data_IF_873076058161
#
_entry.id   IF_873076058161
#
_cell.length_a   1.000
_cell.length_b   1.000
_cell.length_c   1.000
_cell.angle_alpha   90.00
_cell.angle_beta   90.00
_cell.angle_gamma   90.00
#
_symmetry.space_group_name_H-M   'P 1'
#
loop_
_entity.id
_entity.type
_entity.pdbx_description
1 polymer ?
#
# COMPACT_ATOMS: atom_id res chain seq x y z
N UNK A 1 -18.12 -15.47 -64.37
CA UNK A 1 -18.87 -15.16 -63.59
C UNK A 1 -18.18 -15.63 -62.50
N UNK A 2 -17.24 -14.15 -62.01
CA UNK A 2 -16.37 -14.00 -60.91
C UNK A 2 -17.06 -13.94 -59.55
N UNK A 3 -16.90 -14.93 -58.95
CA UNK A 3 -17.63 -14.62 -57.24
C UNK A 3 -16.46 -13.70 -56.26
N UNK A 4 -17.25 -12.85 -56.24
CA UNK A 4 -16.34 -11.65 -55.28
C UNK A 4 -16.39 -12.51 -54.16
N UNK A 5 -15.80 -13.27 -52.93
CA UNK A 5 -15.71 -13.52 -51.88
C UNK A 5 -15.06 -12.42 -51.06
N UNK A 6 -15.93 -11.50 -50.38
CA UNK A 6 -15.60 -10.34 -49.37
C UNK A 6 -15.06 -11.10 -48.00
N UNK A 7 -13.38 -11.13 -47.75
CA UNK A 7 -12.87 -10.86 -46.94
C UNK A 7 -13.36 -10.12 -45.56
N UNK A 8 -14.32 -10.36 -44.38
CA UNK A 8 -14.42 -9.70 -43.41
C UNK A 8 -13.49 -9.91 -42.44
N UNK A 9 -12.28 -9.04 -42.42
CA UNK A 9 -11.35 -9.08 -41.68
C UNK A 9 -11.94 -8.34 -39.99
N UNK A 10 -12.79 -9.28 -39.29
CA UNK A 10 -12.53 -8.96 -38.01
C UNK A 10 -12.04 -8.31 -36.96
N UNK A 11 -11.30 -7.18 -37.03
CA UNK A 11 -10.57 -6.81 -35.77
C UNK A 11 -11.02 -6.86 -34.40
N UNK A 12 -10.67 -8.19 -34.17
CA UNK A 12 -11.21 -8.21 -32.36
C UNK A 12 -9.52 -7.14 -31.60
N UNK A 13 -10.17 -5.78 -31.98
CA UNK A 13 -9.58 -5.39 -30.63
C UNK A 13 -9.27 -5.81 -29.17
N UNK A 14 -8.39 -6.69 -29.17
CA UNK A 14 -8.49 -6.92 -27.46
C UNK A 14 -7.89 -5.54 -26.76
N UNK A 15 -8.77 -5.17 -25.88
CA UNK A 15 -8.50 -3.79 -25.19
C UNK A 15 -8.05 -4.72 -23.80
N UNK A 16 -6.40 -4.41 -24.07
CA UNK A 16 -5.63 -4.68 -23.03
C UNK A 16 -6.41 -3.80 -21.89
N UNK A 17 -7.29 -4.39 -20.90
CA UNK A 17 -6.90 -2.88 -19.99
C UNK A 17 -5.72 -3.31 -19.02
N UNK A 18 -4.40 -2.49 -19.02
CA UNK A 18 -3.27 -1.90 -18.20
C UNK A 18 -4.38 -1.81 -17.22
N UNK A 19 -4.19 -2.89 -16.32
CA UNK A 19 -4.39 -2.20 -14.94
C UNK A 19 -3.58 -1.14 -13.97
N UNK A 20 -3.15 0.22 -14.35
CA UNK A 20 -2.22 1.00 -14.23
C UNK A 20 -1.88 0.19 -12.72
N UNK A 21 -0.05 -0.15 -12.80
CA UNK A 21 0.32 -0.19 -11.82
C UNK A 21 0.39 0.56 -10.53
N UNK A 22 -0.28 0.59 -9.28
CA UNK A 22 0.32 1.38 -8.67
C UNK A 22 1.32 1.16 -7.84
N UNK A 23 1.78 2.61 -7.45
CA UNK A 23 3.04 2.71 -6.70
C UNK A 23 3.08 3.38 -5.66
N UNK A 24 3.82 3.15 -4.65
CA UNK A 24 3.96 3.85 -3.38
C UNK A 24 5.20 4.51 -2.73
N UNK A 25 5.10 5.35 -1.76
CA UNK A 25 5.95 5.61 -1.05
C UNK A 25 5.65 5.82 0.33
N UNK A 26 6.53 5.45 1.87
CA UNK A 26 6.19 5.80 2.85
C UNK A 26 7.51 6.48 3.64
N UNK A 27 6.87 7.15 4.30
CA UNK A 27 7.90 7.94 5.45
C UNK A 27 7.24 7.46 6.75
N UNK A 28 7.88 6.54 7.66
CA UNK A 28 7.99 6.73 9.00
C UNK A 28 8.36 7.31 10.04
N UNK A 29 7.83 7.30 10.66
CA UNK A 29 7.87 8.79 11.83
C UNK A 29 7.56 8.49 13.51
N UNK A 30 8.81 8.98 14.27
CA UNK A 30 8.33 8.60 15.45
C UNK A 30 7.83 10.40 16.39
N UNK A 31 7.32 10.54 16.43
CA UNK A 31 6.18 11.71 16.83
C UNK A 31 5.67 11.98 18.43
N UNK A 32 6.13 12.52 19.41
CA UNK A 32 6.09 12.68 20.85
C UNK A 32 4.62 12.90 20.78
N UNK A 33 4.11 12.55 21.96
CA UNK A 33 2.60 12.57 22.37
C UNK A 33 2.34 14.30 22.43
N UNK A 34 3.00 15.04 22.94
CA UNK A 34 2.82 16.08 22.53
C UNK A 34 2.71 17.04 21.53
N UNK A 35 3.25 16.60 20.40
CA UNK A 35 3.66 17.23 19.52
C UNK A 35 2.44 16.64 18.14
N UNK A 36 1.86 15.96 18.55
CA UNK A 36 1.18 15.35 16.84
C UNK A 36 0.50 16.18 17.18
N UNK A 37 -0.47 16.89 17.71
CA UNK A 37 -1.44 18.04 17.10
C UNK A 37 -0.62 19.31 16.28
N UNK A 38 0.59 19.31 16.74
CA UNK A 38 1.96 20.53 15.84
C UNK A 38 1.87 19.39 14.21
N UNK A 39 1.92 18.23 14.30
CA UNK A 39 2.71 17.50 13.00
C UNK A 39 1.37 17.11 11.94
N UNK A 40 0.04 17.18 13.01
CA UNK A 40 -0.91 17.17 11.72
C UNK A 40 -1.44 18.38 11.17
N UNK A 41 -1.22 19.43 12.14
CA UNK A 41 -1.63 20.78 11.74
C UNK A 41 -0.41 21.29 10.56
N UNK A 42 0.92 21.69 10.90
CA UNK A 42 1.81 20.89 9.39
C UNK A 42 0.98 20.49 8.39
N UNK A 43 1.06 19.28 8.62
CA UNK A 43 1.01 18.56 7.25
C UNK A 43 -0.21 19.03 6.63
N UNK A 44 -1.72 19.17 7.35
CA UNK A 44 -2.58 19.68 6.69
C UNK A 44 -2.73 20.90 6.15
N UNK A 45 -2.04 21.69 6.74
CA UNK A 45 -1.61 23.56 6.19
C UNK A 45 -1.02 23.51 4.82
N UNK A 46 -0.04 22.75 4.74
CA UNK A 46 0.39 22.30 2.90
C UNK A 46 -0.31 21.21 2.32
N UNK A 47 -0.47 20.58 2.81
CA UNK A 47 -0.81 19.30 2.11
C UNK A 47 -2.68 19.72 1.46
N UNK A 48 -3.16 20.37 2.23
CA UNK A 48 -4.74 21.06 2.24
C UNK A 48 -4.45 22.30 0.78
N UNK A 49 -3.19 22.68 0.03
CA UNK A 49 -3.61 23.66 -0.60
C UNK A 49 -3.85 23.45 -2.09
N UNK A 50 -3.81 24.28 -2.84
CA UNK A 50 -4.26 23.83 -4.04
C UNK A 50 -2.71 23.59 -5.03
N UNK A 51 -2.35 22.39 -5.55
CA UNK A 51 -1.27 22.04 -6.43
C UNK A 51 -0.42 21.54 -5.54
N UNK A 52 -0.16 21.14 -4.11
CA UNK A 52 0.88 20.71 -3.19
C UNK A 52 0.40 18.91 -3.41
N UNK A 53 -0.45 18.39 -3.69
CA UNK A 53 -0.73 17.22 -3.64
C UNK A 53 -0.72 16.92 -5.52
N UNK A 54 0.45 16.06 -5.98
CA UNK A 54 0.26 16.07 -8.02
C UNK A 54 -1.10 15.25 -8.09
N UNK A 55 -1.72 15.37 -9.15
CA UNK A 55 -2.87 14.98 -9.56
C UNK A 55 -2.45 13.34 -9.66
N UNK A 56 -3.64 12.96 -9.51
CA UNK A 56 -3.39 11.29 -9.73
C UNK A 56 -2.77 10.23 -8.28
N UNK A 57 -2.20 11.45 -7.22
CA UNK A 57 -1.93 10.93 -6.48
C UNK A 57 -2.58 11.25 -4.62
N UNK A 58 -2.64 10.51 -3.94
CA UNK A 58 -3.16 10.59 -2.69
C UNK A 58 -2.01 10.69 -1.55
N UNK A 59 -1.97 11.24 -0.82
CA UNK A 59 -1.06 11.45 0.65
C UNK A 59 -2.28 11.44 1.71
N UNK A 60 -1.53 10.01 2.50
CA UNK A 60 -2.41 10.20 3.86
C UNK A 60 -1.36 9.63 5.01
N UNK A 61 -2.04 10.22 6.06
CA UNK A 61 -1.15 10.51 7.23
C UNK A 61 -2.03 9.25 8.16
N UNK A 62 -0.99 8.18 8.86
CA UNK A 62 -1.59 7.33 9.34
C UNK A 62 -0.86 7.63 10.91
N UNK A 63 -1.73 6.99 12.02
CA UNK A 63 -1.31 6.65 13.37
C UNK A 63 -1.08 5.17 13.81
N UNK A 64 -0.08 4.72 14.03
CA UNK A 64 0.47 3.50 14.21
C UNK A 64 -0.13 3.12 15.93
N UNK A 65 -1.34 2.25 15.65
CA UNK A 65 -2.10 1.36 16.90
C UNK A 65 -1.22 0.62 17.60
N UNK A 66 -0.76 -0.23 16.83
CA UNK A 66 -0.22 -1.48 17.20
C UNK A 66 0.82 -1.93 16.35
N UNK A 67 1.88 -2.21 17.38
CA UNK A 67 3.42 -2.63 16.79
C UNK A 67 4.02 -3.77 17.21
N UNK A 68 5.04 -4.80 16.78
CA UNK A 68 5.55 -5.71 17.51
C UNK A 68 6.75 -4.70 18.35
N UNK A 69 7.60 -5.30 19.11
CA UNK A 69 8.66 -4.61 19.67
C UNK A 69 9.99 -4.42 18.28
N UNK A 70 10.64 -3.29 18.52
CA UNK A 70 11.22 -2.69 17.52
C UNK A 70 11.06 -1.99 16.24
N UNK A 71 9.58 -1.40 16.69
CA UNK A 71 8.86 -1.08 15.32
C UNK A 71 9.08 0.49 16.27
N UNK A 72 9.85 1.49 16.12
CA UNK A 72 9.31 2.60 16.59
C UNK A 72 8.45 4.18 16.03
N UNK A 73 8.31 3.94 14.81
CA UNK A 73 7.17 4.51 14.08
C UNK A 73 5.74 4.94 14.84
N UNK A 74 5.46 6.26 14.96
CA UNK A 74 4.40 6.35 15.62
C UNK A 74 3.21 7.14 14.89
N UNK A 75 4.13 7.19 13.44
CA UNK A 75 3.19 7.93 12.57
C UNK A 75 3.67 7.77 11.33
N UNK A 76 2.75 7.22 9.92
CA UNK A 76 3.41 6.73 8.47
C UNK A 76 2.72 7.99 7.77
N UNK A 77 3.63 8.84 7.38
CA UNK A 77 2.90 9.63 5.83
C UNK A 77 3.23 8.33 4.30
N UNK A 78 2.13 8.15 3.88
CA UNK A 78 2.02 7.77 2.79
C UNK A 78 1.50 8.26 1.62
N UNK A 79 2.16 8.16 0.27
CA UNK A 79 2.26 9.29 -1.05
C UNK A 79 2.01 7.32 -1.88
N UNK A 80 0.76 7.74 -2.29
CA UNK A 80 0.22 6.72 -3.26
C UNK A 80 -0.27 6.88 -4.82
N UNK A 81 -0.19 6.04 -5.73
CA UNK A 81 -1.28 6.75 -6.88
C UNK A 81 -0.41 5.47 -8.25
N UNK A 82 -0.97 6.05 -8.95
CA UNK A 82 -0.09 5.31 -10.63
C UNK A 82 1.19 5.61 -10.89
N UNK A 83 1.73 4.86 -11.63
CA UNK A 83 3.19 4.98 -11.82
C UNK A 83 3.88 6.17 -12.46
N UNK A 84 2.88 6.74 -13.10
CA UNK A 84 2.53 8.20 -13.94
C UNK A 84 2.98 9.26 -13.11
N UNK A 85 1.80 9.49 -12.41
CA UNK A 85 1.47 10.19 -11.21
C UNK A 85 2.67 10.39 -10.47
N UNK A 86 2.69 9.15 -9.85
CA UNK A 86 4.13 9.15 -8.58
C UNK A 86 5.82 9.48 -9.12
N UNK A 87 5.52 8.92 -10.60
CA UNK A 87 6.76 9.25 -11.30
C UNK A 87 6.61 10.98 -11.78
N UNK A 88 5.61 12.19 -11.57
CA UNK A 88 5.55 13.25 -11.64
C UNK A 88 5.64 14.20 -10.43
N UNK A 89 5.22 13.22 -8.84
CA UNK A 89 5.47 14.20 -7.66
C UNK A 89 6.77 13.75 -7.19
N UNK A 90 8.02 12.92 -7.99
CA UNK A 90 8.96 12.70 -7.54
C UNK A 90 10.07 13.28 -8.26
N UNK A 91 9.39 13.97 -9.69
CA UNK A 91 10.55 14.30 -10.80
C UNK A 91 10.21 15.84 -10.72
N UNK A 92 9.26 16.31 -10.43
CA UNK A 92 9.07 17.93 -10.31
C UNK A 92 9.73 18.73 -9.47
N UNK A 93 10.27 20.05 -9.91
CA UNK A 93 11.33 20.78 -9.01
C UNK A 93 10.44 21.09 -7.90
N UNK A 94 11.00 21.21 -6.45
CA UNK A 94 10.70 21.39 -5.36
C UNK A 94 10.80 22.74 -5.28
N UNK A 95 9.93 23.56 -4.74
CA UNK A 95 9.73 24.70 -4.57
C UNK A 95 9.87 25.87 -3.09
N UNK A 96 10.08 26.59 -3.08
CA UNK A 96 10.40 27.25 -1.21
C UNK A 96 9.55 26.47 -0.32
N UNK A 97 8.11 26.70 -0.79
CA UNK A 97 7.36 26.24 0.39
C UNK A 97 7.18 24.80 1.12
N UNK A 98 7.57 23.45 -0.83
CA UNK A 98 8.25 22.26 -0.12
C UNK A 98 9.35 22.81 1.01
N UNK A 99 10.41 23.13 0.59
CA UNK A 99 11.73 22.75 2.01
C UNK A 99 11.07 23.57 2.96
N UNK A 100 10.09 24.75 3.43
CA UNK A 100 10.00 25.21 4.62
C UNK A 100 8.69 24.34 4.82
N UNK A 101 7.75 23.50 4.63
CA UNK A 101 7.38 22.63 5.20
C UNK A 101 8.20 21.64 5.61
N UNK A 102 9.35 21.18 5.13
CA UNK A 102 10.53 19.98 5.72
C UNK A 102 10.74 20.61 6.69
N UNK A 103 11.28 21.68 6.36
CA UNK A 103 12.05 22.33 7.77
C UNK A 103 10.91 22.45 8.51
N UNK A 104 10.08 22.77 8.57
CA UNK A 104 9.01 22.86 9.91
C UNK A 104 8.53 21.33 10.24
N UNK A 105 8.02 20.95 9.32
CA UNK A 105 8.58 19.32 9.97
C UNK A 105 9.14 18.53 10.78
N UNK A 106 10.25 18.42 10.14
CA UNK A 106 11.62 18.17 11.10
C UNK A 106 12.11 18.41 12.36
N UNK A 107 11.35 19.67 12.64
CA UNK A 107 11.25 20.02 14.07
C UNK A 107 10.43 19.57 15.25
N UNK A 108 9.37 18.34 14.80
CA UNK A 108 8.99 17.67 15.68
C UNK A 108 8.77 16.25 15.08
N UNK A 109 9.53 15.80 14.67
CA UNK A 109 9.99 14.22 14.08
C UNK A 109 10.75 13.92 14.17
N UNK A 110 11.15 12.59 14.34
CA UNK A 110 12.32 11.47 14.38
C UNK A 110 12.14 10.39 13.06
N UNK A 111 13.01 10.73 12.42
CA UNK A 111 12.79 9.83 11.14
C UNK A 111 12.77 8.33 11.44
N UNK A 112 12.46 8.20 10.83
CA UNK A 112 12.50 5.84 11.37
C UNK A 112 13.02 5.56 10.36
N UNK A 113 12.28 5.11 9.19
CA UNK A 113 12.60 5.08 8.15
C UNK A 113 11.62 5.41 6.67
N UNK A 114 12.22 5.12 5.56
CA UNK A 114 11.64 5.18 4.14
C UNK A 114 11.46 4.52 3.03
N UNK A 115 10.31 4.04 2.56
CA UNK A 115 10.80 2.58 1.92
C UNK A 115 9.66 2.87 0.47
N UNK A 116 9.86 2.26 -0.70
CA UNK A 116 8.80 2.52 -2.15
C UNK A 116 8.85 1.72 -2.06
N UNK A 117 7.59 0.92 -2.97
CA UNK A 117 7.56 -0.35 -3.53
C UNK A 117 6.29 0.11 -4.81
N UNK A 118 5.26 -0.92 -4.94
CA UNK A 118 4.44 -1.34 -5.95
C UNK A 118 3.62 -2.31 -5.97
N UNK A 119 2.16 -2.07 -5.95
CA UNK A 119 1.46 -3.89 -5.85
C UNK A 119 1.97 -4.41 -6.71
N UNK A 120 1.34 -5.80 -6.27
CA UNK A 120 1.56 -6.79 -7.65
C UNK A 120 0.19 -7.26 -7.33
N UNK A 121 -0.88 -7.21 -6.89
CA UNK A 121 -2.30 -7.60 -6.41
C UNK A 121 -2.62 -6.77 -5.58
N UNK A 122 -3.66 -5.78 -6.02
CA UNK A 122 -5.03 -5.77 -5.10
C UNK A 122 -6.47 -6.16 -5.31
N UNK A 123 -7.79 -6.60 -4.26
CA UNK A 123 -8.41 -6.77 -4.56
C UNK A 123 -9.35 -6.11 -4.05
N UNK A 124 -10.81 -5.44 -4.04
CA UNK A 124 -11.55 -4.29 -3.70
C UNK A 124 -11.09 -3.21 -3.72
N UNK A 125 -10.22 -2.67 -4.69
CA UNK A 125 -9.20 -1.60 -4.66
C UNK A 125 -10.04 -0.23 -4.34
N UNK A 126 -11.24 0.06 -4.69
CA UNK A 126 -12.63 0.40 -4.98
C UNK A 126 -13.15 0.91 -3.71
N UNK A 127 -12.71 0.20 -2.72
CA UNK A 127 -12.71 0.05 -0.90
C UNK A 127 -12.17 0.44 0.17
N UNK A 128 -11.04 1.21 -0.20
CA UNK A 128 -10.20 1.61 0.66
C UNK A 128 -10.81 3.09 1.62
N UNK A 129 -11.69 3.38 1.63
CA UNK A 129 -12.58 4.09 2.57
C UNK A 129 -12.24 3.17 4.10
N UNK A 130 -12.12 2.17 4.52
CA UNK A 130 -11.73 1.71 5.68
C UNK A 130 -10.56 2.22 6.51
N UNK A 131 -11.18 2.38 7.78
CA UNK A 131 -9.85 3.16 8.45
C UNK A 131 -8.62 2.77 9.01
N UNK A 132 -8.83 1.43 9.15
CA UNK A 132 -7.67 0.06 9.87
C UNK A 132 -6.54 -0.12 9.11
N UNK A 133 -5.90 0.03 8.82
CA UNK A 133 -4.90 -0.86 8.24
C UNK A 133 -3.85 -1.75 8.89
N UNK A 134 -4.32 -3.14 8.34
CA UNK A 134 -3.26 -4.25 8.83
C UNK A 134 -2.16 -4.28 8.18
N UNK A 135 -0.96 -4.23 8.50
CA UNK A 135 0.49 -4.76 7.54
C UNK A 135 1.13 -6.18 8.04
N UNK A 136 1.24 -6.41 7.04
CA UNK A 136 2.48 -7.67 7.35
C UNK A 136 3.62 -7.84 6.16
N UNK A 137 4.92 -7.18 7.03
CA UNK A 137 6.18 -7.29 6.28
C UNK A 137 6.87 -8.30 6.24
N UNK A 138 7.55 -8.83 5.13
CA UNK A 138 8.13 -10.14 4.81
C UNK A 138 9.57 -10.16 3.77
N UNK A 139 10.34 -10.98 4.59
CA UNK A 139 11.72 -11.77 3.35
C UNK A 139 10.64 -12.70 3.17
N UNK A 140 10.13 -12.66 1.47
CA UNK A 140 10.33 -13.64 0.74
C UNK A 140 11.06 -13.96 -0.33
N UNK A 141 11.99 -15.62 -0.02
CA UNK A 141 12.98 -16.04 -0.80
C UNK A 141 12.75 -16.56 -2.09
N UNK A 142 11.30 -17.04 -2.41
CA UNK A 142 10.92 -17.23 -3.89
C UNK A 142 9.83 -16.81 -4.34
N UNK A 143 9.71 -15.68 -4.40
CA UNK A 143 9.03 -14.27 -4.54
C UNK A 143 7.49 -14.92 -6.14
N UNK A 144 7.83 -15.54 -7.03
CA UNK A 144 7.08 -16.25 -8.16
C UNK A 144 6.24 -17.13 -7.76
N UNK A 145 6.89 -18.08 -6.81
CA UNK A 145 5.96 -19.00 -5.70
C UNK A 145 5.17 -19.07 -4.69
N UNK A 146 5.76 -18.02 -3.98
CA UNK A 146 4.33 -16.71 -3.46
C UNK A 146 3.90 -16.20 -3.81
N UNK A 147 3.52 -15.61 -4.65
CA UNK A 147 2.45 -14.55 -5.46
C UNK A 147 2.01 -15.50 -6.44
N UNK A 148 2.24 -16.71 -7.00
CA UNK A 148 1.52 -17.62 -7.28
C UNK A 148 0.34 -18.15 -6.64
N UNK A 149 0.95 -18.97 -5.40
CA UNK A 149 0.34 -19.74 -4.45
C UNK A 149 -1.03 -18.47 -3.69
N UNK A 150 -0.24 -16.92 -3.41
CA UNK A 150 -1.17 -16.45 -3.29
C UNK A 150 -2.44 -16.07 -3.98
N UNK A 151 -2.10 -16.13 -5.35
CA UNK A 151 -3.40 -16.10 -6.12
C UNK A 151 -4.39 -16.85 -6.70
N UNK A 152 -3.44 -18.27 -6.12
CA UNK A 152 -4.40 -19.68 -6.06
C UNK A 152 -4.95 -19.16 -4.87
N UNK A 153 -4.93 -18.93 -3.92
CA UNK A 153 -5.68 -18.96 -2.37
C UNK A 153 -6.88 -18.21 -2.76
N UNK A 154 -6.48 -16.79 -3.07
CA UNK A 154 -7.50 -15.35 -3.31
C UNK A 154 -8.77 -15.78 -4.30
N UNK A 155 -8.19 -16.57 -5.42
CA UNK A 155 -8.90 -17.01 -6.76
C UNK A 155 -9.80 -17.84 -6.48
N UNK A 156 -9.96 -18.57 -5.10
CA UNK A 156 -10.73 -19.46 -4.29
C UNK A 156 -11.48 -18.93 -3.33
N UNK A 157 -10.93 -17.93 -2.80
CA UNK A 157 -11.25 -17.35 -1.28
C UNK A 157 -11.18 -15.65 -1.74
N UNK A 158 -11.66 -15.30 -1.96
CA UNK A 158 -11.75 -13.72 -2.72
C UNK A 158 -12.24 -13.14 -0.95
N UNK A 159 -11.47 -11.80 -0.54
CA UNK A 159 -11.67 -11.34 0.34
C UNK A 159 -12.73 -10.39 0.57
N UNK A 160 -13.12 -10.07 1.23
CA UNK A 160 -14.81 -9.11 1.37
C UNK A 160 -14.12 -7.97 1.45
N UNK A 161 -12.70 -7.65 1.67
CA UNK A 161 -12.17 -6.23 2.08
C UNK A 161 -11.56 -6.08 1.76
N UNK A 162 -10.46 -4.28 1.53
CA UNK A 162 -9.73 -3.92 0.09
C UNK A 162 -8.31 -5.13 0.65
N UNK A 163 -7.89 -5.61 0.33
CA UNK A 163 -6.38 -6.59 0.28
C UNK A 163 -5.36 -6.29 -0.62
N UNK A 164 -4.24 -5.77 -0.47
CA UNK A 164 -3.18 -5.75 -1.58
C UNK A 164 -2.05 -6.56 -1.36
N UNK A 165 -0.96 -7.19 -2.06
CA UNK A 165 0.15 -7.50 -2.12
C UNK A 165 0.91 -6.74 -2.89
N UNK A 166 2.19 -6.54 -2.10
CA UNK A 166 2.83 -5.93 -3.21
C UNK A 166 4.40 -6.27 -2.86
N UNK A 167 5.12 -5.66 -3.75
CA UNK A 167 6.54 -5.12 -3.24
C UNK A 167 7.28 -4.34 -2.89
N UNK A 168 8.65 -4.38 -2.10
CA UNK A 168 9.16 -3.08 -1.50
C UNK A 168 10.51 -3.29 -2.40
N UNK A 169 11.01 -2.28 -3.23
CA UNK A 169 11.53 -1.44 -3.87
C UNK A 169 12.98 -1.21 -3.46
N UNK A 170 12.83 0.26 -2.29
CA UNK A 170 13.92 0.76 -2.07
C UNK A 170 12.76 0.93 -0.73
N UNK A 171 14.18 1.23 0.12
CA UNK A 171 14.37 1.27 1.96
C UNK A 171 14.59 -0.10 2.32
N UNK A 172 15.07 -1.22 1.79
CA UNK A 172 14.71 -2.98 2.22
C UNK A 172 15.86 -2.57 3.64
N UNK A 173 15.21 -2.62 4.94
CA UNK A 173 15.98 -3.01 5.56
C UNK A 173 15.32 -4.16 6.12
N UNK A 174 16.36 -4.93 6.87
CA UNK A 174 16.24 -6.42 7.33
C UNK A 174 16.36 -7.52 5.72
N UNK A 175 16.15 -7.01 4.89
CA UNK A 175 15.92 -7.59 4.12
C UNK A 175 14.66 -8.09 3.06
N UNK A 176 13.72 -7.00 3.95
CA UNK A 176 12.28 -6.87 2.84
C UNK A 176 12.45 -6.97 1.80
N UNK A 177 11.20 -8.07 1.53
CA UNK A 177 11.32 -7.64 -0.30
C UNK A 177 9.89 -7.48 -0.15
N UNK A 178 8.14 -8.42 0.15
CA UNK A 178 7.06 -7.98 -0.03
C UNK A 178 6.04 -7.52 1.03
N UNK A 179 5.30 -7.29 1.21
CA UNK A 179 3.95 -6.74 1.71
C UNK A 179 2.83 -7.14 1.77
N UNK A 180 2.00 -7.43 2.91
CA UNK A 180 0.39 -7.88 2.71
C UNK A 180 -0.23 -6.45 3.07
N UNK A 181 -1.49 -5.84 2.93
CA UNK A 181 -1.80 -4.37 3.75
C UNK A 181 -3.68 -5.25 3.97
N UNK A 182 -4.18 -5.61 4.71
CA UNK A 182 -5.28 -5.50 4.49
C UNK A 182 -6.48 -4.56 5.36
N UNK A 183 -7.37 -4.00 4.55
CA UNK A 183 -8.27 -2.56 5.27
C UNK A 183 -8.86 -3.22 6.10
N UNK A 184 -9.31 -3.21 7.53
CA UNK A 184 -10.68 -3.34 8.07
C UNK A 184 -11.42 -1.69 8.69
N UNK A 185 -12.74 -2.65 8.73
CA UNK A 185 -13.53 -1.01 9.34
C UNK A 185 -13.63 -0.76 10.50
N UNK A 186 -13.23 -1.58 11.45
CA UNK A 186 -13.19 -1.38 12.55
C UNK A 186 -12.17 -2.40 13.61
N UNK A 187 -11.89 -2.04 14.85
CA UNK A 187 -11.45 -3.00 15.83
C UNK A 187 -11.94 -4.08 15.78
N UNK A 188 -13.28 -4.56 15.86
CA UNK A 188 -13.55 -6.06 15.84
C UNK A 188 -13.00 -6.98 15.00
N UNK A 189 -13.06 -6.59 13.65
CA UNK A 189 -12.72 -6.87 12.33
C UNK A 189 -11.25 -7.55 12.06
N UNK A 190 -10.14 -6.34 12.76
CA UNK A 190 -8.47 -6.74 12.96
C UNK A 190 -8.38 -7.37 13.88
N UNK A 191 -9.45 -7.88 14.94
CA UNK A 191 -9.13 -8.55 16.23
C UNK A 191 -9.88 -10.45 15.35
N UNK A 192 -10.87 -10.08 14.77
CA UNK A 192 -11.77 -11.11 14.73
C UNK A 192 -11.20 -12.00 13.43
N UNK A 193 -10.23 -11.04 12.59
CA UNK A 193 -9.31 -11.44 11.64
C UNK A 193 -10.35 -12.04 10.37
N UNK A 194 -11.61 -11.95 10.16
CA UNK A 194 -12.40 -12.42 9.49
C UNK A 194 -12.91 -14.19 9.79
N UNK A 195 -14.01 -14.55 9.92
CA UNK A 195 -14.57 -16.18 10.27
C UNK A 195 -14.33 -16.55 8.87
N UNK A 196 -13.28 -17.71 8.98
CA UNK A 196 -12.82 -18.72 7.97
C UNK A 196 -13.35 -19.62 8.13
N UNK A 197 -14.45 -20.00 7.07
CA UNK A 197 -14.46 -21.23 7.02
C UNK A 197 -13.01 -22.44 7.10
N UNK A 198 -13.80 -23.83 7.93
CA UNK A 198 -12.67 -24.74 7.73
C UNK A 198 -11.96 -25.25 6.56
N UNK A 199 -12.28 -25.04 5.44
CA UNK A 199 -12.35 -25.08 4.23
C UNK A 199 -11.28 -24.05 3.82
N UNK A 200 -11.30 -22.94 4.20
CA UNK A 200 -10.65 -21.42 4.07
C UNK A 200 -9.06 -21.47 4.90
N UNK A 201 -9.23 -22.24 6.10
CA UNK A 201 -8.39 -22.21 6.92
C UNK A 201 -7.78 -23.20 6.89
N UNK A 202 -8.05 -24.44 6.00
CA UNK A 202 -7.05 -25.38 5.10
C UNK A 202 -6.99 -25.18 3.91
N UNK A 203 -6.86 -24.12 3.39
CA UNK A 203 -6.45 -23.56 1.95
C UNK A 203 -4.69 -22.63 2.37
N UNK A 204 -5.62 -21.65 3.64
CA UNK A 204 -4.29 -21.09 4.34
C UNK A 204 -3.33 -21.92 4.75
N UNK A 205 -3.60 -23.01 5.18
CA UNK A 205 -2.65 -23.73 5.86
C UNK A 205 -1.73 -24.29 4.52
N UNK A 206 -2.40 -24.94 3.43
CA UNK A 206 -1.94 -25.38 2.36
C UNK A 206 -0.51 -24.31 2.13
N UNK A 207 -1.24 -23.08 1.27
CA UNK A 207 -0.60 -21.69 1.22
C UNK A 207 0.66 -21.64 2.25
N UNK A 208 0.95 -21.95 3.29
CA UNK A 208 1.77 -21.39 4.05
C UNK A 208 2.64 -22.15 4.02
N UNK A 209 2.46 -23.44 3.62
CA UNK A 209 3.39 -24.92 3.40
C UNK A 209 3.84 -25.29 2.22
N UNK A 210 3.57 -23.90 0.65
CA UNK A 210 4.01 -24.39 0.08
C UNK A 210 4.32 -23.15 -0.75
N UNK A 211 4.37 -21.60 -0.17
CA UNK A 211 5.13 -20.44 -0.76
C UNK A 211 6.17 -20.40 -0.77
N UNK A 212 7.13 -21.43 -0.31
CA UNK A 212 8.67 -20.95 -0.14
C UNK A 212 8.85 -20.41 1.18
N UNK A 213 10.17 -20.28 1.53
CA UNK A 213 10.70 -19.78 2.88
C UNK A 213 10.30 -18.62 3.11
N UNK A 214 9.41 -18.35 3.68
CA UNK A 214 9.06 -16.56 3.67
C UNK A 214 9.55 -16.16 5.76
N UNK A 215 9.65 -15.22 5.86
CA UNK A 215 10.22 -14.74 7.28
C UNK A 215 9.09 -13.38 7.28
N UNK A 216 8.78 -13.26 8.47
CA UNK A 216 7.81 -12.22 9.03
C UNK A 216 8.58 -11.75 9.86
N UNK A 217 9.48 -10.19 9.35
CA UNK A 217 9.98 -9.09 9.66
C UNK A 217 9.12 -8.34 10.61
N UNK A 218 8.16 -7.88 9.87
CA UNK A 218 7.15 -6.75 11.23
C UNK A 218 5.74 -6.82 10.59
N UNK A 219 4.69 -6.75 11.71
CA UNK A 219 3.72 -6.65 11.91
C UNK A 219 3.05 -5.26 12.51
N UNK A 220 2.32 -4.69 12.01
CA UNK A 220 1.35 -3.68 12.51
C UNK A 220 0.77 -3.18 12.33
N UNK A 221 -0.38 -2.47 12.79
CA UNK A 221 -1.82 -1.81 12.81
C UNK A 221 -1.62 0.04 12.60
N UNK A 222 -2.68 0.73 11.94
CA UNK A 222 -2.44 1.89 12.04
C UNK A 222 -3.86 2.07 11.36
N UNK A 223 -3.84 3.70 11.69
CA UNK A 223 -5.11 4.05 11.54
C UNK A 223 -5.28 5.53 11.17
N UNK A 224 -6.46 5.19 9.87
CA UNK A 224 -6.28 6.68 8.70
C UNK A 224 -6.99 7.84 9.63
N UNK A 225 -5.47 9.18 9.72
CA UNK A 225 -5.73 10.61 10.28
C UNK A 225 -6.65 11.29 9.13
N UNK A 226 -6.20 11.09 7.86
CA UNK A 226 -6.12 12.00 7.18
C UNK A 226 -6.05 11.63 5.30
N UNK A 227 -6.66 12.02 4.51
CA UNK A 227 -6.15 11.98 3.33
C UNK A 227 -6.40 13.10 2.74
N UNK A 228 -5.40 13.29 1.48
CA UNK A 228 -5.05 14.52 0.34
C UNK A 228 -5.58 13.86 -0.82
N UNK A 229 -6.36 14.70 -1.49
CA UNK A 229 -6.11 14.33 -2.93
C UNK A 229 -6.08 15.26 -3.67
#
# INVERSE_FOLDING_TARGET
MIKKVKLIMLFLSVSSYSIAQKAWSVYEWKVKPQDVSTVFNICNDYLSQEGNVTDGTTVALYEVMFAGDGYEATHTLNIFGDMDSMNEAYSTEQDSDWFLFIEKLNQFIDPVASLAGRAIKSYNADDDSAPIHQLWVMNVSESDKFVKGWNNLRAKYPPDNFVELGTIVSGRENGVTHYVLSAQQDFKDLVEGGNRSKAESDAWRKFRSERGETEMVRSFARRLVKKWN
#
